data_IF_948363806154
#
_entry.id   IF_948363806154
#
_cell.length_a   1.000
_cell.length_b   1.000
_cell.length_c   1.000
_cell.angle_alpha   90.00
_cell.angle_beta   90.00
_cell.angle_gamma   90.00
#
_symmetry.space_group_name_H-M   'P 1'
#
loop_
_entity.id
_entity.type
_entity.pdbx_description
1 polymer ?
#
# COMPACT_ATOMS: atom_id res chain seq x y z
N UNK A 1 26.12 10.46 -11.28
CA UNK A 1 25.94 9.39 -10.74
C UNK A 1 24.52 8.50 -10.49
N UNK A 2 24.59 7.21 -10.96
CA UNK A 2 23.33 6.78 -10.97
C UNK A 2 22.63 6.63 -9.04
N UNK A 3 21.49 6.71 -9.28
CA UNK A 3 20.93 7.38 -7.76
C UNK A 3 20.83 5.18 -7.29
N UNK A 4 21.08 4.89 -5.99
CA UNK A 4 20.74 3.67 -5.33
C UNK A 4 19.36 3.58 -4.99
N UNK A 5 18.89 3.08 -5.90
CA UNK A 5 17.54 2.46 -5.01
C UNK A 5 16.58 1.18 -4.44
N UNK A 6 16.07 1.18 -3.21
CA UNK A 6 15.66 0.17 -2.93
C UNK A 6 14.10 -0.19 -2.89
N UNK A 7 13.64 -0.59 -3.61
CA UNK A 7 12.03 -1.23 -3.24
C UNK A 7 11.67 -2.54 -2.52
N UNK A 8 11.37 -2.05 -0.98
CA UNK A 8 11.15 -2.89 0.21
C UNK A 8 9.74 -3.18 0.21
N UNK A 9 9.16 -4.18 -0.17
CA UNK A 9 7.74 -4.63 0.14
C UNK A 9 7.22 -5.87 1.54
N UNK A 10 5.87 -5.45 1.94
CA UNK A 10 5.43 -6.64 2.68
C UNK A 10 3.99 -6.97 1.43
N UNK A 11 3.32 -8.26 1.76
CA UNK A 11 2.44 -8.47 0.54
C UNK A 11 2.38 -9.88 1.26
N UNK A 12 0.44 -10.23 1.34
CA UNK A 12 -0.07 -11.22 1.92
C UNK A 12 -0.50 -11.90 0.58
N UNK A 13 -1.44 -11.16 -0.08
CA UNK A 13 -2.47 -11.77 -1.46
C UNK A 13 -1.36 -12.01 -2.44
N UNK A 14 -0.44 -11.00 -3.04
CA UNK A 14 0.10 -10.89 -4.11
C UNK A 14 -0.08 -9.54 -4.53
N UNK A 15 -0.52 -8.78 -4.71
CA UNK A 15 -0.76 -7.28 -5.21
C UNK A 15 0.11 -6.37 -4.55
N UNK A 16 0.67 -6.23 -3.84
CA UNK A 16 1.59 -5.59 -3.39
C UNK A 16 3.16 -5.96 -4.01
N UNK A 17 3.37 -7.32 -3.83
CA UNK A 17 4.21 -7.82 -4.58
C UNK A 17 4.75 -7.39 -6.00
N UNK A 18 3.95 -7.46 -6.58
CA UNK A 18 3.55 -7.33 -8.15
C UNK A 18 3.89 -5.85 -8.72
N UNK A 19 3.44 -5.02 -7.92
CA UNK A 19 3.52 -3.95 -7.78
C UNK A 19 5.20 -2.99 -7.57
N UNK A 20 5.62 -4.19 -6.78
CA UNK A 20 7.10 -3.83 -6.29
C UNK A 20 8.22 -4.29 -7.33
N UNK A 21 7.73 -5.11 -7.46
CA UNK A 21 8.39 -5.71 -8.74
C UNK A 21 8.37 -4.90 -9.98
N UNK A 22 6.83 -4.25 -10.45
CA UNK A 22 7.07 -3.59 -11.67
C UNK A 22 7.82 -2.33 -11.59
N UNK A 23 7.54 -1.73 -10.25
CA UNK A 23 8.64 -0.35 -9.95
C UNK A 23 9.90 -0.67 -9.57
N UNK A 24 10.46 -1.83 -9.33
CA UNK A 24 11.72 -2.10 -9.33
C UNK A 24 12.69 -2.69 -10.49
N UNK A 25 11.87 -2.93 -11.66
CA UNK A 25 12.05 -2.98 -12.73
C UNK A 25 12.11 -2.33 -13.26
N UNK A 26 11.30 -1.15 -13.57
CA UNK A 26 11.12 0.21 -14.07
C UNK A 26 12.62 1.30 -13.62
N UNK A 27 12.64 1.01 -12.47
CA UNK A 27 13.71 2.11 -11.76
C UNK A 27 15.29 1.55 -11.74
N UNK A 28 15.41 0.28 -12.32
CA UNK A 28 16.60 -0.88 -12.17
C UNK A 28 16.86 -0.55 -10.59
N UNK A 29 15.48 -0.68 -9.49
CA UNK A 29 16.06 -0.46 -8.19
C UNK A 29 16.36 -2.19 -7.36
N UNK A 30 17.07 -2.19 -6.64
CA UNK A 30 17.25 -3.68 -5.55
C UNK A 30 15.85 -3.63 -5.04
N UNK A 31 14.97 -5.49 -5.10
CA UNK A 31 14.15 -5.28 -4.90
C UNK A 31 14.10 -6.71 -3.29
N UNK A 32 13.64 -6.03 -2.54
CA UNK A 32 13.60 -7.12 -1.30
C UNK A 32 12.09 -7.14 -0.52
N UNK A 33 12.15 -8.33 -0.07
CA UNK A 33 10.70 -8.41 1.08
C UNK A 33 11.12 -7.59 2.35
N UNK A 34 10.25 -7.01 2.98
CA UNK A 34 10.92 -6.34 4.06
C UNK A 34 11.26 -6.92 4.88
N UNK A 35 10.61 -8.44 5.30
CA UNK A 35 11.70 -9.25 6.68
C UNK A 35 12.79 -9.94 6.50
N UNK A 36 13.52 -9.38 5.07
CA UNK A 36 15.20 -9.76 4.59
C UNK A 36 15.74 -8.43 4.65
N UNK A 37 15.00 -7.30 4.58
CA UNK A 37 15.96 -6.21 4.93
C UNK A 37 16.35 -5.64 6.39
N UNK A 38 17.51 -5.86 6.48
CA UNK A 38 18.35 -5.41 8.20
C UNK A 38 18.07 -3.54 7.71
N UNK A 39 17.76 -3.37 8.96
CA UNK A 39 17.52 -1.80 9.43
C UNK A 39 18.53 -0.60 8.88
N UNK A 40 19.81 -1.03 8.99
CA UNK A 40 20.52 -0.07 9.22
C UNK A 40 20.98 -0.49 7.42
N UNK A 41 20.85 -1.28 6.31
CA UNK A 41 20.97 -1.28 5.24
C UNK A 41 20.41 -0.40 4.47
N UNK A 42 18.83 0.53 5.07
CA UNK A 42 18.60 1.51 4.57
C UNK A 42 18.74 2.85 3.87
N UNK A 43 19.74 3.06 5.16
CA UNK A 43 20.85 4.29 5.05
C UNK A 43 21.63 4.60 4.05
N UNK A 44 21.87 3.46 3.23
CA UNK A 44 22.94 2.95 2.18
C UNK A 44 22.42 3.67 0.75
N UNK A 45 20.58 3.35 0.61
CA UNK A 45 20.08 3.70 -0.52
C UNK A 45 19.85 5.38 -0.07
N UNK A 46 20.15 5.89 -1.55
CA UNK A 46 19.40 7.49 -1.86
C UNK A 46 18.23 7.78 -1.82
N UNK A 47 17.32 6.94 -2.59
CA UNK A 47 15.82 6.24 -2.10
C UNK A 47 15.17 5.17 -1.94
N UNK A 48 14.55 5.18 -1.09
CA UNK A 48 13.65 4.15 -0.17
C UNK A 48 12.34 3.96 -0.74
N UNK A 49 11.97 3.48 -1.61
CA UNK A 49 10.49 2.77 -1.90
C UNK A 49 9.50 1.74 -1.11
N UNK A 50 8.73 1.79 0.05
CA UNK A 50 8.39 0.88 0.69
C UNK A 50 7.13 0.77 0.14
N UNK A 51 6.42 -0.72 -0.51
CA UNK A 51 5.15 -1.04 -0.46
C UNK A 51 4.73 -2.05 0.75
N UNK A 52 3.19 -1.23 0.95
CA UNK A 52 2.57 -2.51 2.45
C UNK A 52 1.18 -2.09 1.38
N UNK A 53 0.44 -3.89 1.97
CA UNK A 53 -0.97 -3.78 1.54
C UNK A 53 -1.46 -3.18 2.86
N UNK A 54 -2.77 -2.69 2.72
CA UNK A 54 -3.76 -1.93 3.69
C UNK A 54 -4.63 -3.33 4.68
N UNK A 55 -4.51 -3.36 5.95
CA UNK A 55 -5.24 -4.04 6.71
C UNK A 55 -5.68 -3.39 8.09
N UNK A 56 -7.14 -3.43 8.34
CA UNK A 56 -7.67 -3.22 9.15
C UNK A 56 -7.54 -1.47 9.88
N UNK A 57 -6.99 -0.44 8.67
CA UNK A 57 -6.18 0.59 9.32
C UNK A 57 -4.58 0.85 9.75
N UNK A 58 -3.77 -0.24 9.20
CA UNK A 58 -2.24 -0.74 9.29
C UNK A 58 -1.73 -0.72 7.68
N UNK A 59 -0.89 -0.39 8.16
CA UNK A 59 0.36 -0.59 6.80
C UNK A 59 1.30 -1.82 6.65
N UNK A 60 0.93 -2.75 6.34
CA UNK A 60 1.62 -3.92 6.48
C UNK A 60 2.84 -3.69 6.51
N UNK A 61 3.86 -4.44 7.47
CA UNK A 61 5.22 -4.23 7.79
C UNK A 61 5.93 -2.79 7.84
N UNK A 62 5.57 -1.95 8.19
CA UNK A 62 5.52 -0.20 8.05
C UNK A 62 6.66 0.02 9.45
N UNK A 63 7.11 -0.94 10.15
CA UNK A 63 7.75 -0.61 11.19
C UNK A 63 9.23 -0.39 10.78
N UNK A 64 9.11 -1.75 9.57
CA UNK A 64 11.06 -1.51 9.03
C UNK A 64 11.15 0.41 8.83
N UNK A 65 10.49 0.91 8.02
CA UNK A 65 10.38 2.24 7.91
C UNK A 65 10.63 3.66 8.40
N UNK A 66 8.56 2.83 9.52
CA UNK A 66 8.81 4.08 10.53
C UNK A 66 9.64 4.69 11.56
N UNK A 67 10.44 3.40 11.86
CA UNK A 67 11.87 3.41 13.24
C UNK A 67 13.03 3.45 12.82
N UNK A 68 13.20 3.87 11.47
CA UNK A 68 14.70 3.90 10.67
C UNK A 68 14.66 5.19 9.67
N UNK A 69 15.98 5.60 9.83
CA UNK A 69 15.65 7.11 9.08
C UNK A 69 16.47 6.25 7.76
N UNK A 70 15.89 7.22 6.04
CA UNK A 70 15.50 7.11 5.12
C UNK A 70 16.35 8.28 4.48
N UNK A 71 17.15 8.76 3.46
CA UNK A 71 17.61 9.66 2.73
C UNK A 71 16.16 10.26 2.12
N UNK A 72 15.71 9.55 1.45
CA UNK A 72 14.27 9.68 0.45
C UNK A 72 13.58 8.70 0.46
N UNK A 73 12.38 8.84 1.70
CA UNK A 73 10.94 7.62 1.91
C UNK A 73 10.15 8.04 0.72
N UNK A 74 9.69 6.84 0.28
CA UNK A 74 8.65 7.10 -0.57
C UNK A 74 8.21 5.70 -0.07
N UNK A 75 6.68 5.62 -0.09
CA UNK A 75 5.91 4.55 0.77
C UNK A 75 4.34 4.15 -0.68
N UNK A 76 4.33 3.42 -0.89
CA UNK A 76 3.18 2.95 -1.72
C UNK A 76 1.85 2.12 -1.07
N UNK A 77 0.89 2.44 -0.88
CA UNK A 77 0.16 1.29 -0.18
C UNK A 77 -0.65 0.67 -1.47
N UNK A 78 -1.37 -0.49 -1.04
CA UNK A 78 -2.59 -1.45 -1.87
C UNK A 78 -3.25 -1.95 -0.93
N UNK A 79 -4.18 -1.01 -1.64
CA UNK A 79 -6.00 -1.84 -0.87
C UNK A 79 -6.87 -2.01 -1.80
N UNK A 80 -8.42 -2.06 -1.87
CA UNK A 80 -9.21 -2.27 -2.33
C UNK A 80 -9.82 -0.86 -3.27
N UNK A 81 -10.11 -0.05 -1.83
CA UNK A 81 -10.68 1.43 -2.18
C UNK A 81 -9.96 2.04 -3.63
N UNK A 82 -10.82 2.93 -4.11
CA UNK A 82 -10.32 3.69 -5.35
C UNK A 82 -9.62 4.99 -4.30
N UNK A 83 -8.34 5.36 -4.95
CA UNK A 83 -7.44 6.20 -4.56
C UNK A 83 -7.83 7.74 -4.36
N UNK A 84 -9.09 7.89 -5.88
CA UNK A 84 -9.08 8.56 -6.36
C UNK A 84 -10.85 9.77 -5.44
N UNK A 85 -11.43 8.99 -4.33
CA UNK A 85 -12.38 8.89 -3.76
C UNK A 85 -11.97 9.20 -2.22
N UNK A 86 -10.82 7.98 -2.36
CA UNK A 86 -10.76 7.80 -0.93
C UNK A 86 -10.02 8.49 -0.12
N UNK A 87 -9.77 9.39 1.30
CA UNK A 87 -9.12 9.76 2.30
C UNK A 87 -8.61 8.71 3.08
N UNK A 88 -7.18 9.26 2.81
CA UNK A 88 -5.79 8.05 3.15
C UNK A 88 -5.49 8.42 4.19
N UNK A 89 -5.85 9.92 4.95
CA UNK A 89 -5.09 10.77 6.15
C UNK A 89 -5.30 9.93 7.42
N UNK A 90 -6.11 9.31 7.74
CA UNK A 90 -6.76 8.25 8.81
C UNK A 90 -5.76 7.91 8.87
N UNK A 91 -5.21 6.72 7.98
CA UNK A 91 -4.14 5.32 7.44
C UNK A 91 -2.70 6.05 7.85
N UNK A 92 -2.51 7.19 7.06
CA UNK A 92 -1.16 7.41 7.45
C UNK A 92 -0.70 8.23 8.61
N UNK A 93 -1.55 9.13 9.61
CA UNK A 93 -1.47 9.81 10.70
C UNK A 93 -1.32 8.37 11.70
N UNK A 94 -2.22 7.30 11.55
CA UNK A 94 -1.97 6.43 12.70
C UNK A 94 -0.32 5.42 12.48
N UNK A 95 0.05 5.36 11.14
CA UNK A 95 1.75 4.97 11.06
C UNK A 95 2.45 5.36 11.39
N UNK A 96 2.53 6.64 11.22
CA UNK A 96 3.79 7.98 10.91
C UNK A 96 3.77 8.57 12.01
N UNK A 97 4.96 9.31 12.23
CA UNK A 97 5.05 10.34 12.88
C UNK A 97 5.03 11.83 11.81
N UNK A 98 4.33 12.88 13.32
CA UNK A 98 4.51 14.16 12.06
C UNK A 98 5.72 14.66 11.29
N UNK A 99 6.53 14.71 11.47
CA UNK A 99 7.98 14.73 11.14
C UNK A 99 8.23 13.58 10.05
N UNK A 100 7.99 12.40 10.13
CA UNK A 100 8.34 11.40 8.79
C UNK A 100 6.79 11.35 8.13
N UNK A 101 6.25 12.05 8.21
CA UNK A 101 4.99 12.57 7.27
C UNK A 101 5.29 13.39 6.48
N UNK A 102 6.14 14.77 6.90
CA UNK A 102 6.62 15.83 6.32
C UNK A 102 7.65 15.58 5.19
N UNK A 103 8.36 14.08 5.23
CA UNK A 103 9.59 13.91 4.54
C UNK A 103 8.75 12.34 3.73
N UNK A 104 7.54 12.36 4.03
CA UNK A 104 7.36 11.15 2.80
C UNK A 104 6.42 11.47 1.80
N UNK A 105 6.99 10.65 0.74
CA UNK A 105 6.11 10.99 -0.55
C UNK A 105 4.73 9.54 -0.14
N UNK A 106 3.22 9.86 -0.43
CA UNK A 106 2.49 8.87 -0.39
C UNK A 106 2.11 8.38 -1.64
N UNK A 107 1.71 6.95 -2.22
CA UNK A 107 1.06 6.61 -3.23
C UNK A 107 0.53 5.79 -2.80
N UNK A 108 -1.15 5.96 -3.59
CA UNK A 108 -2.49 4.55 -3.20
C UNK A 108 -2.57 4.11 -4.08
N UNK A 109 -2.58 2.71 -4.46
CA UNK A 109 -2.99 1.82 -5.27
C UNK A 109 -4.18 0.91 -4.80
N UNK A 110 -4.67 0.41 -6.02
CA UNK A 110 -5.34 -0.63 -5.96
C UNK A 110 -5.10 -2.38 -6.06
N UNK A 111 -5.33 -2.87 -5.42
CA UNK A 111 -4.71 -4.16 -5.54
C UNK A 111 -6.11 -5.05 -5.91
N UNK A 112 -6.06 -6.48 -5.54
CA UNK A 112 -7.54 -7.45 -6.17
C UNK A 112 -7.28 -7.89 -4.22
N UNK A 113 -8.63 -8.93 -4.70
CA UNK A 113 -8.97 -10.07 -4.05
C UNK A 113 -9.61 -11.11 -4.12
N UNK A 114 -9.33 -12.49 -3.48
CA UNK A 114 -9.82 -13.42 -3.43
C UNK A 114 -10.08 -13.58 -2.10
N UNK A 115 -11.66 -14.09 -2.06
CA UNK A 115 -12.57 -14.15 -0.85
C UNK A 115 -12.22 -15.77 -0.58
N UNK A 116 -11.92 -16.27 -1.91
CA UNK A 116 -11.64 -17.71 -0.99
C UNK A 116 -10.04 -18.22 -0.78
N UNK A 117 -9.17 -16.98 -0.81
CA UNK A 117 -7.65 -17.29 -0.37
C UNK A 117 -7.48 -16.50 0.65
N UNK A 118 -8.77 -15.80 1.23
CA UNK A 118 -8.27 -15.15 2.31
C UNK A 118 -8.40 -16.16 4.25
N UNK A 119 -7.68 -15.31 4.89
CA UNK A 119 -7.31 -16.25 6.21
C UNK A 119 -8.83 -16.04 6.55
N UNK A 120 -9.07 -17.26 7.48
CA UNK A 120 -10.63 -16.96 8.29
C UNK A 120 -10.36 -15.71 9.29
N UNK A 121 -9.49 -15.19 9.56
CA UNK A 121 -9.60 -13.89 10.33
C UNK A 121 -9.92 -12.75 9.61
N UNK A 122 -9.31 -12.95 8.19
CA UNK A 122 -9.54 -11.70 6.88
C UNK A 122 -11.08 -11.65 6.66
N UNK A 123 -11.71 -13.05 6.38
CA UNK A 123 -12.90 -13.62 6.40
C UNK A 123 -13.74 -12.73 7.43
N UNK A 124 -13.58 -12.96 8.70
CA UNK A 124 -14.26 -12.45 9.53
C UNK A 124 -14.38 -10.86 9.39
N UNK A 125 -13.37 -10.34 9.63
CA UNK A 125 -13.34 -8.96 9.09
C UNK A 125 -13.96 -8.43 8.07
N UNK A 126 -13.79 -8.71 7.23
CA UNK A 126 -14.41 -8.48 5.82
C UNK A 126 -16.08 -8.52 5.94
N UNK A 127 -16.35 -9.47 6.10
CA UNK A 127 -17.66 -9.51 6.78
C UNK A 127 -18.40 -8.72 8.40
N UNK A 128 -17.60 -8.41 8.74
CA UNK A 128 -18.14 -7.50 9.96
C UNK A 128 -18.41 -6.11 9.32
N UNK A 129 -17.22 -5.74 8.31
CA UNK A 129 -16.97 -4.58 7.21
C UNK A 129 -18.27 -4.48 6.75
N UNK A 130 -18.78 -5.70 6.03
CA UNK A 130 -20.27 -5.75 5.54
C UNK A 130 -21.22 -5.51 5.93
N UNK A 131 -21.26 -5.88 7.42
CA UNK A 131 -22.54 -5.71 8.50
C UNK A 131 -22.68 -4.42 8.79
N UNK A 132 -21.29 -3.60 9.12
CA UNK A 132 -21.08 -1.90 9.39
C UNK A 132 -21.87 -1.28 8.25
N UNK A 133 -21.72 -1.69 6.47
CA UNK A 133 -22.02 -0.91 6.09
C UNK A 133 -23.63 -1.12 5.49
N UNK A 134 -24.19 -2.16 5.91
CA UNK A 134 -25.30 -2.59 5.44
C UNK A 134 -26.33 -1.78 6.55
N UNK A 135 -25.67 -1.62 7.83
CA UNK A 135 -26.45 -0.51 8.57
C UNK A 135 -26.72 0.75 8.32
N UNK A 136 -25.55 1.44 7.95
CA UNK A 136 -25.76 2.66 6.98
C UNK A 136 -27.25 3.04 6.40
N UNK A 137 -28.07 3.71 6.35
CA UNK A 137 -28.79 4.14 5.42
C UNK A 137 -28.41 4.39 4.31
N UNK A 138 -28.90 4.23 3.03
CA UNK A 138 -28.69 3.95 1.49
C UNK A 138 -28.21 5.56 1.58
N UNK A 139 -28.82 6.10 1.45
CA UNK A 139 -28.67 7.43 1.32
C UNK A 139 -26.99 8.21 1.76
N UNK A 140 -26.53 7.87 2.98
CA UNK A 140 -25.40 7.93 3.21
C UNK A 140 -24.06 6.89 3.27
N UNK A 141 -24.14 6.15 2.20
CA UNK A 141 -23.53 5.10 1.60
C UNK A 141 -22.50 5.61 0.61
N UNK A 142 -21.43 6.22 0.84
CA UNK A 142 -20.74 6.35 -0.14
C UNK A 142 -20.11 5.84 -1.30
N UNK A 143 -19.32 6.09 -2.73
CA UNK A 143 -18.98 5.24 -3.44
C UNK A 143 -18.50 3.95 -2.68
N UNK A 144 -17.40 3.87 -2.30
CA UNK A 144 -16.73 2.87 -2.05
C UNK A 144 -17.18 1.29 -1.08
N UNK A 145 -18.93 2.46 -0.11
CA UNK A 145 -19.11 1.28 0.59
C UNK A 145 -20.13 0.71 -0.57
N UNK A 146 -20.11 1.12 -1.87
CA UNK A 146 -21.32 0.10 -2.71
C UNK A 146 -20.16 -0.66 -3.39
N UNK A 147 -19.48 0.19 -4.25
CA UNK A 147 -18.44 -1.38 -4.30
C UNK A 147 -18.34 -1.81 -3.76
N UNK A 148 -17.92 -2.07 -2.43
CA UNK A 148 -17.71 -3.15 -1.43
C UNK A 148 -18.64 -3.79 -1.37
N UNK A 149 -19.80 -3.35 -1.54
CA UNK A 149 -20.88 -4.48 -1.41
C UNK A 149 -21.70 -4.95 -2.71
N UNK A 150 -21.09 -4.22 -3.59
CA UNK A 150 -21.17 -5.35 -5.27
C UNK A 150 -20.21 -6.34 -5.55
N UNK A 151 -18.94 -5.76 -4.67
CA UNK A 151 -17.47 -6.92 -4.77
C UNK A 151 -17.35 -8.13 -4.09
N UNK A 152 -18.62 -7.80 -2.62
CA UNK A 152 -18.44 -8.75 -1.46
C UNK A 152 -18.48 -10.33 -1.99
N UNK A 153 -17.95 -11.16 -1.46
CA UNK A 153 -17.18 -12.04 -1.53
C UNK A 153 -17.25 -12.87 -3.25
N UNK A 154 -16.46 -12.20 -4.32
CA UNK A 154 -16.30 -12.43 -5.27
C UNK A 154 -14.49 -12.14 -5.34
N UNK A 155 -13.74 -12.50 -6.64
CA UNK A 155 -13.00 -12.47 -6.84
C UNK A 155 -12.88 -11.15 -7.68
N UNK A 156 -12.30 -9.75 -7.22
CA UNK A 156 -12.29 -9.15 -8.43
C UNK A 156 -10.56 -8.20 -8.19
N UNK A 157 -9.86 -7.90 -9.43
CA UNK A 157 -8.76 -7.17 -9.52
C UNK A 157 -8.70 -6.05 -10.63
N UNK A 158 -8.24 -4.97 -9.89
CA UNK A 158 -7.84 -3.71 -10.35
C UNK A 158 -6.75 -3.20 -10.26
N UNK A 159 -5.70 -4.27 -10.16
CA UNK A 159 -4.22 -3.81 -10.39
C UNK A 159 -4.02 -3.50 -11.88
N UNK A 160 -3.47 -2.19 -11.90
CA UNK A 160 -3.15 -1.29 -13.03
C UNK A 160 -1.80 -1.05 -13.13
N UNK A 161 -1.04 -1.70 -14.08
CA UNK A 161 0.61 -1.80 -14.43
C UNK A 161 0.63 -0.21 -14.46
N UNK A 162 0.17 0.73 -15.39
CA UNK A 162 0.49 2.15 -15.84
C UNK A 162 0.14 3.06 -14.24
N UNK A 163 -0.26 2.69 -13.05
CA UNK A 163 -0.36 3.34 -11.76
C UNK A 163 1.04 3.23 -11.64
N UNK A 164 1.76 2.94 -11.75
CA UNK A 164 3.15 2.93 -11.16
C UNK A 164 3.66 4.06 -11.72
N UNK A 165 3.31 4.62 -12.94
CA UNK A 165 4.45 5.42 -13.08
C UNK A 165 4.33 6.57 -12.25
N UNK A 166 3.07 7.03 -11.61
CA UNK A 166 2.76 8.19 -10.55
C UNK A 166 4.44 8.18 -9.32
N UNK A 167 4.85 6.75 -9.48
CA UNK A 167 5.76 6.54 -8.52
C UNK A 167 7.41 6.81 -8.88
N UNK A 168 7.50 6.20 -10.33
CA UNK A 168 8.56 6.17 -11.69
C UNK A 168 8.54 7.73 -11.53
N UNK A 169 7.72 8.44 -11.96
CA UNK A 169 7.98 9.69 -12.30
C UNK A 169 8.76 10.56 -11.30
N UNK A 170 7.60 10.36 -9.97
CA UNK A 170 8.29 11.03 -9.09
C UNK A 170 9.90 10.53 -8.41
N UNK A 171 10.25 9.45 -8.88
CA UNK A 171 11.94 9.08 -8.16
C UNK A 171 12.76 9.43 -9.12
N UNK A 172 11.83 10.23 -10.62
CA UNK A 172 12.73 10.37 -11.36
C UNK A 172 13.27 11.82 -11.53
N UNK A 173 12.51 12.08 -10.83
CA UNK A 173 12.45 14.01 -10.46
C UNK A 173 13.45 14.37 -9.59
N UNK A 174 13.25 13.17 -8.39
CA UNK A 174 14.73 13.73 -7.44
C UNK A 174 15.78 13.83 -7.88
#
# INVERSE_FOLDING_TARGET
MSKKILVAFKSKYGSTRKYAEWIALALNADLFEAQTVKPKVLSQYDVVIYGGGLYAGGIAGVKLIANNPCKNLIVFTVGLADPNSTDYSAIVNKNFTPELLAKTKFFHLRGGIDYKKLSPVHKVMMAMMKGMIQRKPESEREADDIEFLNTYNKKVNFEDKQTINLVVDYVNGL
#
